data_IF_903961750246
#
_entry.id   IF_903961750246
#
_cell.length_a   1.000
_cell.length_b   1.000
_cell.length_c   1.000
_cell.angle_alpha   90.00
_cell.angle_beta   90.00
_cell.angle_gamma   90.00
#
_symmetry.space_group_name_H-M   'P 1'
#
loop_
_entity.id
_entity.type
_entity.pdbx_description
1 polymer ?
#
# COMPACT_ATOMS: atom_id res chain seq x y z
N UNK A 1 -27.17 3.82 0.36
CA UNK A 1 -26.63 4.82 1.25
C UNK A 1 -25.22 5.28 0.79
N UNK A 2 -24.85 5.97 -0.40
CA UNK A 2 -23.72 6.56 -1.20
C UNK A 2 -22.82 7.43 0.28
N UNK A 3 -21.80 6.53 0.82
CA UNK A 3 -21.09 7.32 1.68
C UNK A 3 -20.81 8.47 1.05
N UNK A 4 -20.60 9.70 1.36
CA UNK A 4 -19.87 10.58 0.99
C UNK A 4 -18.24 10.56 1.07
N UNK A 5 -17.79 10.37 -0.28
CA UNK A 5 -16.26 10.38 -0.39
C UNK A 5 -15.62 11.85 0.43
N UNK A 6 -15.36 11.80 1.77
CA UNK A 6 -14.52 12.44 2.60
C UNK A 6 -12.96 12.48 2.17
N UNK A 7 -12.88 13.31 1.70
CA UNK A 7 -11.22 13.89 1.21
C UNK A 7 -10.71 15.31 1.50
N UNK A 8 -9.88 15.31 2.09
CA UNK A 8 -9.21 16.28 2.84
C UNK A 8 -7.93 16.74 2.27
N UNK A 9 -7.75 18.67 2.23
CA UNK A 9 -6.43 18.87 2.13
C UNK A 9 -6.01 19.47 3.74
N UNK A 10 -5.23 19.10 4.08
CA UNK A 10 -4.55 19.51 5.57
C UNK A 10 -3.18 19.84 5.24
N UNK A 11 -2.80 20.43 6.42
CA UNK A 11 -1.01 21.17 6.62
C UNK A 11 -1.03 19.82 7.75
N UNK A 12 -0.17 18.77 7.65
CA UNK A 12 0.15 18.29 8.33
C UNK A 12 1.08 18.05 9.22
N UNK A 13 1.87 18.16 10.20
CA UNK A 13 2.68 18.25 10.85
C UNK A 13 3.18 16.63 11.19
N UNK A 14 4.46 16.88 10.39
CA UNK A 14 5.93 15.49 11.48
C UNK A 14 6.36 15.83 12.37
N UNK A 15 5.12 14.41 13.12
CA UNK A 15 6.07 14.41 14.45
C UNK A 15 6.94 13.39 15.08
N UNK A 16 7.19 12.23 13.74
CA UNK A 16 7.98 11.55 13.75
C UNK A 16 9.05 11.42 12.45
N UNK A 17 9.94 11.23 12.31
CA UNK A 17 10.49 10.56 11.20
C UNK A 17 12.09 10.26 11.41
N UNK A 18 11.98 9.11 10.87
CA UNK A 18 13.30 7.70 11.06
C UNK A 18 13.88 6.88 9.62
N UNK A 19 15.22 7.26 9.49
CA UNK A 19 15.74 5.81 8.59
C UNK A 19 15.25 4.50 8.79
N UNK A 20 14.59 3.81 8.54
CA UNK A 20 14.39 2.04 9.17
C UNK A 20 15.08 0.85 8.23
N UNK A 21 15.54 1.45 7.17
CA UNK A 21 16.71 0.62 6.17
C UNK A 21 17.10 1.87 5.17
N UNK A 22 18.19 0.86 3.98
CA UNK A 22 18.93 2.04 3.55
C UNK A 22 17.54 2.62 2.50
N UNK A 23 17.53 4.12 2.21
CA UNK A 23 16.78 4.46 1.62
C UNK A 23 15.55 4.62 2.02
N UNK A 24 14.60 4.11 3.18
CA UNK A 24 13.36 3.27 3.52
C UNK A 24 13.38 4.38 4.41
N UNK A 25 12.06 5.34 4.59
CA UNK A 25 12.19 6.16 6.02
C UNK A 25 10.91 6.16 6.08
N UNK A 26 10.78 5.81 7.65
CA UNK A 26 9.28 5.89 8.49
C UNK A 26 8.81 7.39 9.02
N UNK A 27 7.66 7.89 8.49
CA UNK A 27 6.83 9.18 8.84
C UNK A 27 5.46 9.06 9.58
N UNK A 28 5.45 9.89 10.51
CA UNK A 28 4.26 10.17 11.50
C UNK A 28 3.95 11.48 11.13
N UNK A 29 2.38 11.56 10.43
CA UNK A 29 2.32 13.15 10.16
C UNK A 29 1.31 13.39 10.71
N UNK A 30 0.94 14.20 12.12
CA UNK A 30 -0.37 14.55 12.33
C UNK A 30 -1.45 15.14 11.36
N UNK A 31 -2.56 14.36 11.50
CA UNK A 31 -4.06 15.17 10.45
C UNK A 31 -4.90 14.75 11.40
N UNK A 32 -5.68 15.90 10.93
CA UNK A 32 -6.99 16.06 12.00
C UNK A 32 -8.03 15.18 10.83
N UNK A 33 -8.46 15.25 9.90
CA UNK A 33 -9.57 14.32 9.43
C UNK A 33 -9.12 13.02 8.81
N UNK A 34 -7.83 13.36 8.34
CA UNK A 34 -7.29 11.94 7.19
C UNK A 34 -7.48 10.82 8.19
N UNK A 35 -6.55 11.33 9.15
CA UNK A 35 -6.03 9.67 10.02
C UNK A 35 -7.73 9.18 10.81
N UNK A 36 -9.15 10.21 10.73
CA UNK A 36 -10.01 10.00 11.47
C UNK A 36 -10.53 8.76 10.26
N UNK A 37 -10.80 9.19 8.89
CA UNK A 37 -11.48 8.80 7.85
C UNK A 37 -10.65 7.75 7.10
N UNK A 38 -9.18 7.67 7.33
CA UNK A 38 -8.81 6.75 6.65
C UNK A 38 -8.71 4.89 6.56
N UNK A 39 -8.51 3.98 5.79
CA UNK A 39 -8.70 2.66 5.52
C UNK A 39 -7.56 2.13 4.98
N UNK A 40 -7.54 0.74 5.64
CA UNK A 40 -6.21 -0.19 5.31
C UNK A 40 -6.14 0.10 3.53
N UNK A 41 -5.43 0.20 3.16
CA UNK A 41 -5.01 0.06 1.70
C UNK A 41 -5.23 1.31 0.77
N UNK A 42 -5.97 2.62 1.65
CA UNK A 42 -5.52 3.70 0.86
C UNK A 42 -4.15 4.25 0.68
N UNK A 43 -4.36 5.47 0.64
CA UNK A 43 -3.06 6.41 0.03
C UNK A 43 -3.50 8.12 0.13
N UNK A 44 -2.06 8.57 0.31
CA UNK A 44 -2.12 10.06 0.31
C UNK A 44 -1.66 10.60 -0.70
N UNK A 45 -1.60 11.94 -0.83
CA UNK A 45 -1.18 12.56 -2.05
C UNK A 45 -0.31 13.91 -1.51
N UNK A 46 1.32 13.78 -1.15
CA UNK A 46 2.28 14.27 -0.28
C UNK A 46 2.74 15.67 -1.22
N UNK A 47 2.34 16.57 -1.10
CA UNK A 47 3.21 17.68 -1.64
C UNK A 47 4.64 18.50 -1.48
N UNK A 48 5.28 18.67 -2.66
CA UNK A 48 6.58 19.06 -1.97
C UNK A 48 6.71 20.84 -1.40
N UNK A 49 7.05 20.87 -0.63
CA UNK A 49 7.50 22.29 -0.65
C UNK A 49 8.40 23.09 -1.35
N UNK A 50 9.10 22.63 -2.14
CA UNK A 50 9.97 23.09 -3.11
C UNK A 50 9.25 23.59 -4.38
N UNK A 51 8.81 24.89 -4.64
CA UNK A 51 8.05 24.98 -5.74
C UNK A 51 7.82 24.34 -7.09
N UNK A 52 9.31 24.18 -7.62
CA UNK A 52 9.21 23.73 -9.02
C UNK A 52 9.15 22.29 -8.59
N UNK A 53 7.90 21.50 -7.81
CA UNK A 53 7.73 19.63 -7.86
C UNK A 53 6.58 20.14 -7.53
N UNK A 54 5.71 20.52 -8.71
CA UNK A 54 4.58 20.99 -8.73
C UNK A 54 3.54 19.31 -8.72
N UNK A 55 4.00 17.99 -8.70
CA UNK A 55 2.67 17.01 -9.15
C UNK A 55 3.09 16.58 -7.22
N UNK A 56 2.40 16.10 -6.91
CA UNK A 56 2.42 15.43 -5.50
C UNK A 56 2.94 13.67 -5.87
N UNK A 57 3.75 13.03 -4.22
CA UNK A 57 3.35 11.44 -4.20
C UNK A 57 2.49 11.02 -3.63
N UNK A 58 1.65 10.24 -4.40
CA UNK A 58 1.28 9.09 -3.98
C UNK A 58 1.67 7.74 -2.99
N UNK A 59 1.50 7.96 -1.58
CA UNK A 59 1.98 7.50 -0.55
C UNK A 59 1.08 6.83 0.20
N UNK A 60 1.04 5.30 0.23
CA UNK A 60 0.35 4.41 1.17
C UNK A 60 0.53 4.95 2.51
N UNK A 61 -0.62 4.74 3.09
CA UNK A 61 -0.54 4.87 4.63
C UNK A 61 -0.58 3.65 5.08
N UNK A 62 0.74 3.35 5.96
CA UNK A 62 1.14 2.22 6.73
C UNK A 62 0.57 2.23 7.31
N UNK A 63 0.25 2.80 8.78
CA UNK A 63 -0.73 2.71 9.85
C UNK A 63 -1.64 4.14 10.46
N UNK A 64 -2.62 3.61 10.87
CA UNK A 64 -3.44 4.51 11.57
C UNK A 64 -3.68 4.66 12.72
N UNK A 65 -3.20 5.95 13.50
CA UNK A 65 -3.75 6.47 14.87
C UNK A 65 -5.07 7.18 15.03
N UNK A 66 -5.55 6.70 15.11
CA UNK A 66 -6.87 7.51 15.60
C UNK A 66 -7.26 8.11 16.71
N UNK A 67 -6.82 7.61 17.75
CA UNK A 67 -6.34 8.68 19.14
C UNK A 67 -5.77 9.54 18.75
N UNK A 68 -4.34 9.27 18.85
CA UNK A 68 -3.63 10.80 18.39
C UNK A 68 -3.73 11.51 17.11
N UNK A 69 -5.22 11.60 16.17
CA UNK A 69 -4.96 11.82 14.80
C UNK A 69 -3.61 11.64 14.13
N UNK A 70 -3.32 10.63 14.03
CA UNK A 70 -1.55 10.79 12.54
C UNK A 70 -2.29 9.59 12.04
N UNK A 71 -0.95 9.83 10.49
CA UNK A 71 -0.92 8.67 9.84
C UNK A 71 0.49 8.32 9.46
N UNK A 72 1.06 6.96 9.34
CA UNK A 72 2.67 6.72 9.23
C UNK A 72 2.64 6.62 7.79
N UNK A 73 3.52 7.14 7.10
CA UNK A 73 3.51 7.23 6.09
C UNK A 73 5.05 6.14 5.87
N UNK A 74 5.62 4.92 4.85
CA UNK A 74 6.30 4.50 4.76
C UNK A 74 6.78 4.45 3.22
N UNK A 75 8.18 5.34 2.91
CA UNK A 75 8.15 5.32 1.35
C UNK A 75 9.68 5.17 1.88
N UNK A 76 10.18 4.62 -0.12
CA UNK A 76 11.68 4.81 -0.76
C UNK A 76 11.95 6.38 -1.18
N UNK A 77 13.28 6.53 -1.00
CA UNK A 77 14.18 7.36 -1.64
C UNK A 77 13.75 7.01 -3.23
N UNK A 78 13.16 7.70 -4.20
CA UNK A 78 13.39 6.81 -5.60
C UNK A 78 13.32 8.34 -6.29
N UNK A 79 13.06 9.26 -5.34
CA UNK A 79 13.51 10.57 -6.61
C UNK A 79 13.24 11.62 -6.04
N UNK A 80 13.55 13.07 -7.13
CA UNK A 80 13.54 14.24 -5.71
C UNK A 80 12.54 14.92 -5.33
N UNK A 81 11.77 14.08 -5.21
CA UNK A 81 10.61 14.44 -3.73
C UNK A 81 10.57 13.61 -3.22
N UNK A 82 10.78 12.36 -2.63
CA UNK A 82 11.00 11.35 -1.90
C UNK A 82 12.79 11.94 -0.89
N UNK A 83 13.26 12.54 -1.93
CA UNK A 83 14.60 12.85 -1.43
C UNK A 83 14.34 14.20 -0.75
N UNK A 84 13.36 14.94 -1.12
CA UNK A 84 13.27 16.05 -0.21
C UNK A 84 12.20 15.60 1.48
N UNK A 85 11.86 14.98 1.19
CA UNK A 85 10.83 14.38 2.14
C UNK A 85 11.86 13.97 3.39
N UNK A 86 12.43 12.83 2.85
CA UNK A 86 13.68 12.43 3.89
C UNK A 86 14.80 13.28 4.50
N UNK A 87 15.05 14.51 3.72
CA UNK A 87 15.28 15.56 4.64
C UNK A 87 14.86 16.63 5.74
N UNK A 88 13.67 16.06 5.71
CA UNK A 88 12.71 16.51 6.77
C UNK A 88 12.76 16.73 8.37
N UNK A 89 12.05 17.46 8.65
CA UNK A 89 12.56 17.02 10.06
C UNK A 89 11.23 16.78 11.23
N UNK A 90 11.09 16.68 12.42
CA UNK A 90 9.62 16.55 13.57
C UNK A 90 9.65 18.26 13.58
N UNK A 91 7.95 18.96 13.10
CA UNK A 91 7.94 19.93 13.59
C UNK A 91 7.17 20.63 12.12
N UNK A 92 8.60 20.21 10.64
CA UNK A 92 7.84 20.68 9.70
C UNK A 92 6.58 20.16 9.12
N UNK A 93 6.01 21.16 8.39
CA UNK A 93 4.73 20.93 7.95
C UNK A 93 4.85 20.19 6.48
N UNK A 94 3.75 19.61 5.62
CA UNK A 94 3.51 18.79 4.45
C UNK A 94 2.27 19.35 4.31
N UNK A 95 2.03 19.57 2.85
CA UNK A 95 0.66 19.82 2.88
C UNK A 95 0.32 18.06 1.99
N UNK A 96 -1.04 17.65 2.63
CA UNK A 96 -1.56 16.62 2.03
C UNK A 96 -2.76 16.55 1.73
N UNK A 97 -3.36 15.33 0.51
CA UNK A 97 -4.63 15.80 0.27
C UNK A 97 -5.12 14.43 0.67
N UNK A 98 -6.06 13.91 1.29
CA UNK A 98 -6.54 12.27 1.12
C UNK A 98 -7.60 12.39 2.20
N UNK A 99 -8.26 11.20 2.95
CA UNK A 99 -7.69 9.64 2.04
C UNK A 99 -8.12 9.67 0.70
N UNK A 100 -7.56 8.62 -0.07
CA UNK A 100 -7.54 8.32 -1.56
C UNK A 100 -7.60 7.39 -2.07
N UNK A 101 -8.45 7.07 -2.93
CA UNK A 101 -8.21 5.51 -3.46
C UNK A 101 -9.50 4.68 -2.39
N UNK A 102 -9.94 3.36 -2.49
CA UNK A 102 -10.30 2.42 -2.16
C UNK A 102 -9.19 1.72 -1.33
N UNK A 103 -9.82 0.86 -0.21
CA UNK A 103 -8.80 0.53 0.92
C UNK A 103 -9.60 -1.03 0.53
N UNK A 104 -9.16 -2.21 0.99
CA UNK A 104 -9.09 -3.60 1.19
C UNK A 104 -10.20 -3.97 1.60
N UNK A 105 -11.41 -4.58 1.36
CA UNK A 105 -12.34 -5.26 1.66
C UNK A 105 -11.93 -6.12 2.82
N UNK A 106 -12.41 -6.03 4.03
CA UNK A 106 -12.56 -6.94 5.38
C UNK A 106 -13.23 -8.15 4.99
N UNK A 107 -12.74 -9.36 5.18
CA UNK A 107 -13.56 -10.65 4.75
C UNK A 107 -12.52 -11.30 6.32
N UNK A 108 -13.40 -12.20 7.59
CA UNK A 108 -13.51 -12.86 7.96
C UNK A 108 -12.92 -14.06 7.19
N UNK A 109 -11.91 -14.54 6.34
CA UNK A 109 -11.30 -15.39 6.02
C UNK A 109 -9.74 -15.63 6.35
N UNK A 110 -9.62 -17.74 6.34
CA UNK A 110 -8.07 -17.23 6.57
C UNK A 110 -7.28 -16.53 5.53
N UNK A 111 -6.70 -16.08 5.91
CA UNK A 111 -5.79 -14.88 4.72
C UNK A 111 -4.72 -14.77 4.75
N UNK A 112 -4.08 -14.84 3.43
CA UNK A 112 -2.64 -14.19 2.86
C UNK A 112 -2.43 -12.76 3.20
N UNK A 113 -1.86 -11.87 3.48
CA UNK A 113 -1.22 -10.72 3.27
C UNK A 113 0.09 -10.77 3.23
N UNK A 114 0.16 -10.68 1.74
CA UNK A 114 1.82 -10.59 0.94
C UNK A 114 2.09 -9.09 0.14
N UNK A 115 3.24 -9.27 0.94
CA UNK A 115 4.33 -7.52 0.83
C UNK A 115 5.32 -7.83 0.36
N UNK A 116 5.67 -6.97 -0.60
CA UNK A 116 6.77 -7.13 -1.65
C UNK A 116 7.29 -5.69 -1.32
N UNK A 117 8.50 -5.73 -1.09
CA UNK A 117 9.52 -4.55 -0.77
C UNK A 117 8.52 -3.04 0.06
N UNK A 118 8.76 -2.16 -0.61
CA UNK A 118 7.76 -0.83 -0.74
C UNK A 118 5.96 -1.06 -0.51
N UNK A 119 6.02 -2.20 -1.03
CA UNK A 119 4.28 -2.79 -0.55
C UNK A 119 3.79 -3.25 0.70
N UNK A 120 5.28 -3.43 1.60
CA UNK A 120 5.10 -4.53 2.80
C UNK A 120 4.27 -3.08 3.46
N UNK A 121 4.43 -2.35 3.43
CA UNK A 121 4.11 -1.08 4.60
C UNK A 121 2.63 -1.16 4.53
N UNK A 122 1.97 -0.97 3.48
CA UNK A 122 0.19 -1.06 3.56
C UNK A 122 -0.44 -1.96 3.87
N UNK A 123 0.24 -3.69 4.25
CA UNK A 123 0.01 -4.64 4.39
C UNK A 123 0.05 -4.36 6.26
N UNK A 124 0.72 -3.43 6.70
CA UNK A 124 0.49 -3.50 8.60
C UNK A 124 -0.74 -2.87 9.09
N UNK A 125 -1.64 -1.44 8.50
CA UNK A 125 -2.64 -1.55 8.86
C UNK A 125 -4.06 -2.64 8.83
N UNK A 126 -3.86 -3.86 7.40
CA UNK A 126 -4.52 -4.56 6.87
C UNK A 126 -4.26 -5.47 8.19
N UNK A 127 -3.37 -5.84 8.30
CA UNK A 127 -2.50 -6.75 9.51
C UNK A 127 -3.47 -6.64 10.39
N UNK A 128 -3.66 -4.98 11.41
CA UNK A 128 -4.30 -4.73 12.45
C UNK A 128 -5.62 -4.24 12.34
N UNK A 129 -6.08 -4.50 11.28
CA UNK A 129 -7.76 -3.68 10.96
C UNK A 129 -8.17 -5.75 10.84
N UNK A 130 -7.86 -6.82 10.22
CA UNK A 130 -8.04 -8.07 10.23
C UNK A 130 -8.41 -8.58 11.62
N UNK A 131 -9.84 -9.08 11.21
CA UNK A 131 -9.93 -9.90 12.75
C UNK A 131 -10.59 -12.12 11.81
N UNK A 132 -9.38 -12.45 11.56
CA UNK A 132 -9.38 -13.79 10.99
C UNK A 132 -7.82 -13.94 11.65
N UNK A 133 -7.25 -15.58 11.05
CA UNK A 133 -6.29 -16.21 11.00
C UNK A 133 -5.87 -15.25 10.04
N UNK A 134 -3.89 -15.11 9.73
CA UNK A 134 -3.63 -14.70 8.90
C UNK A 134 -1.86 -15.05 8.86
N UNK A 135 -1.64 -15.53 7.50
CA UNK A 135 -0.65 -15.51 7.27
C UNK A 135 0.46 -14.32 6.63
N UNK A 136 1.44 -14.23 7.21
CA UNK A 136 1.56 -12.65 6.60
C UNK A 136 3.01 -12.93 5.48
N UNK A 137 3.14 -12.70 4.50
CA UNK A 137 4.45 -13.36 3.69
C UNK A 137 4.87 -11.93 3.56
N UNK A 138 5.96 -11.91 3.32
CA UNK A 138 6.68 -10.83 2.92
C UNK A 138 8.08 -11.01 2.38
N UNK A 139 8.19 -10.07 1.48
CA UNK A 139 9.36 -10.73 0.06
C UNK A 139 10.41 -9.18 0.11
N UNK A 140 11.34 -9.37 0.36
CA UNK A 140 12.18 -8.29 0.11
C UNK A 140 13.26 -8.55 -0.86
N UNK A 141 14.17 -7.98 -0.98
CA UNK A 141 15.33 -8.38 -1.94
C UNK A 141 16.60 -8.73 -0.79
N UNK A 142 16.40 -7.97 -0.19
CA UNK A 142 18.49 -8.14 0.81
C UNK A 142 17.84 -7.58 2.20
N UNK A 143 17.30 -6.36 2.79
CA UNK A 143 17.37 -6.12 4.10
C UNK A 143 15.78 -5.68 3.95
N UNK A 144 15.92 -6.15 5.46
CA UNK A 144 14.56 -6.39 6.05
C UNK A 144 14.20 -5.46 7.04
N UNK A 145 12.76 -4.62 6.96
CA UNK A 145 12.47 -3.45 7.33
C UNK A 145 10.37 -3.90 8.28
N UNK A 146 10.26 -3.35 9.00
CA UNK A 146 9.28 -3.47 9.59
C UNK A 146 8.91 -4.60 10.37
N UNK A 147 9.24 -5.38 10.83
CA UNK A 147 8.94 -7.10 10.70
C UNK A 147 8.58 -6.70 12.38
N UNK A 148 9.23 -6.16 13.44
CA UNK A 148 8.85 -6.14 14.69
C UNK A 148 7.25 -5.02 14.64
N UNK A 149 6.83 -4.81 13.50
CA UNK A 149 5.68 -3.84 13.43
C UNK A 149 4.26 -4.79 13.67
N UNK A 150 4.81 -6.21 12.74
CA UNK A 150 4.13 -6.83 12.32
C UNK A 150 3.87 -8.30 13.61
N UNK A 151 4.85 -8.20 14.64
CA UNK A 151 4.77 -9.10 16.16
C UNK A 151 3.76 -9.14 16.29
N UNK A 152 2.90 -10.32 16.83
CA UNK A 152 1.42 -10.70 17.51
C UNK A 152 0.24 -10.16 16.41
N UNK A 153 0.31 -9.77 15.42
CA UNK A 153 -0.81 -9.72 13.74
C UNK A 153 -1.11 -10.88 13.08
N UNK A 154 -0.22 -12.34 12.94
CA UNK A 154 -0.32 -12.82 12.57
C UNK A 154 1.18 -13.78 12.46
N UNK A 155 0.85 -15.56 11.81
CA UNK A 155 2.02 -16.08 11.70
C UNK A 155 3.22 -14.93 9.99
N UNK A 156 4.25 -14.97 10.55
CA UNK A 156 5.56 -14.29 9.57
C UNK A 156 6.06 -14.57 8.85
N UNK A 157 6.01 -14.93 7.41
CA UNK A 157 6.97 -15.51 6.86
C UNK A 157 7.52 -14.63 5.61
N UNK A 158 9.22 -15.18 5.51
CA UNK A 158 10.04 -14.65 4.99
C UNK A 158 10.73 -14.76 3.68
N UNK A 159 10.61 -13.94 3.08
CA UNK A 159 11.39 -14.45 1.66
C UNK A 159 12.41 -13.44 1.18
N UNK A 160 13.55 -13.60 0.86
CA UNK A 160 14.59 -12.94 0.62
C UNK A 160 15.40 -13.36 -0.91
N UNK A 161 15.41 -12.49 -1.63
CA UNK A 161 15.91 -13.23 -2.90
C UNK A 161 17.20 -13.60 -3.15
N UNK A 162 18.03 -13.31 -1.89
CA UNK A 162 19.93 -13.44 -1.89
C UNK A 162 19.63 -14.75 -0.51
N UNK A 163 18.34 -15.14 -0.07
CA UNK A 163 18.38 -15.74 0.97
C UNK A 163 18.98 -15.57 2.37
N UNK A 164 19.32 -14.57 2.62
CA UNK A 164 19.75 -13.65 3.65
C UNK A 164 19.02 -14.15 5.09
N UNK A 165 17.50 -14.24 4.78
CA UNK A 165 16.95 -14.71 5.96
C UNK A 165 15.55 -15.26 5.01
N UNK A 166 14.95 -16.38 6.37
CA UNK A 166 13.86 -16.77 5.20
C UNK A 166 13.98 -17.94 4.23
N UNK A 167 12.97 -18.05 3.87
CA UNK A 167 13.24 -18.59 2.58
C UNK A 167 13.65 -17.88 1.23
N UNK A 168 14.51 -18.57 0.56
CA UNK A 168 15.55 -18.28 -0.70
C UNK A 168 14.47 -18.49 -1.90
N UNK A 169 14.29 -16.77 -2.54
CA UNK A 169 13.92 -16.75 -3.41
C UNK A 169 12.47 -15.55 -3.31
N UNK A 170 11.26 -16.08 -4.01
CA UNK A 170 10.16 -14.86 -4.02
C UNK A 170 9.04 -15.44 -2.75
N UNK A 171 8.12 -14.71 -2.95
CA UNK A 171 6.70 -15.00 -1.79
C UNK A 171 6.16 -16.09 -2.04
N UNK A 172 5.81 -16.27 -3.32
CA UNK A 172 5.37 -17.43 -3.32
C UNK A 172 6.16 -19.05 -3.52
N UNK A 173 7.81 -18.90 -3.02
CA UNK A 173 8.45 -19.90 -2.69
C UNK A 173 8.27 -20.06 -1.46
N UNK A 174 8.50 -19.28 -0.81
CA UNK A 174 7.79 -18.87 0.81
C UNK A 174 6.71 -19.79 1.25
N UNK A 175 5.46 -19.69 0.34
CA UNK A 175 4.35 -20.44 0.51
C UNK A 175 4.53 -21.79 0.67
N UNK A 176 5.22 -22.27 -0.75
CA UNK A 176 5.42 -23.55 -1.24
C UNK A 176 5.89 -24.44 -0.20
N UNK A 177 7.18 -23.99 0.18
CA UNK A 177 8.39 -24.33 0.93
C UNK A 177 7.47 -24.41 2.43
N UNK A 178 6.62 -23.52 2.76
CA UNK A 178 6.20 -23.97 4.20
C UNK A 178 4.66 -24.56 4.24
N UNK A 179 4.53 -25.21 2.99
CA UNK A 179 3.11 -25.70 2.73
C UNK A 179 2.23 -25.12 3.50
N UNK A 180 1.65 -23.31 3.39
CA UNK A 180 0.98 -22.49 3.41
C UNK A 180 -0.52 -22.82 2.57
N UNK A 181 -1.65 -22.30 3.25
CA UNK A 181 -2.78 -22.31 2.53
C UNK A 181 -4.01 -21.01 3.12
N UNK A 182 -4.54 -20.47 2.34
CA UNK A 182 -5.66 -19.38 2.78
C UNK A 182 -6.85 -19.48 1.94
N UNK A 183 -8.11 -18.84 2.03
CA UNK A 183 -9.19 -18.54 1.48
C UNK A 183 -8.95 -17.45 0.67
N UNK A 184 -8.34 -16.39 0.95
CA UNK A 184 -8.52 -15.14 0.69
C UNK A 184 -7.06 -14.72 0.86
N UNK A 185 -6.17 -13.85 -0.47
CA UNK A 185 -4.88 -13.49 -0.44
C UNK A 185 -5.30 -11.55 -0.80
N UNK A 186 -4.30 -11.09 0.31
CA UNK A 186 -4.01 -9.54 -0.11
C UNK A 186 -2.77 -9.32 -0.27
N UNK A 187 -2.22 -8.68 -1.50
CA UNK A 187 -1.02 -8.17 -2.08
C UNK A 187 -0.96 -7.01 -2.25
N UNK A 188 0.15 -6.54 -1.71
CA UNK A 188 0.72 -5.10 -2.65
C UNK A 188 2.30 -5.32 -2.89
N UNK A 189 2.96 -4.67 -3.97
CA UNK A 189 4.12 -5.44 -4.35
C UNK A 189 4.45 -4.81 -5.53
N UNK A 190 5.43 -5.09 -6.35
CA UNK A 190 5.78 -5.15 -7.55
C UNK A 190 5.07 -5.91 -8.57
N UNK A 191 4.91 -4.89 -9.82
CA UNK A 191 3.68 -5.46 -10.31
C UNK A 191 4.20 -7.10 -11.15
N UNK A 192 5.41 -7.50 -11.34
CA UNK A 192 5.73 -9.24 -11.30
C UNK A 192 5.30 -9.80 -10.36
N UNK A 193 5.17 -9.33 -9.06
CA UNK A 193 5.07 -10.01 -8.27
C UNK A 193 3.58 -10.22 -8.39
N UNK A 194 2.74 -9.32 -8.39
CA UNK A 194 1.32 -8.99 -8.22
C UNK A 194 0.84 -10.20 -9.49
N UNK A 195 1.42 -10.33 -10.39
CA UNK A 195 1.08 -10.99 -11.70
C UNK A 195 1.18 -12.45 -11.40
N UNK A 196 2.28 -12.86 -10.78
CA UNK A 196 2.83 -13.86 -10.12
C UNK A 196 1.45 -14.19 -9.41
N UNK A 197 1.15 -13.80 -8.43
CA UNK A 197 -0.02 -14.24 -7.29
C UNK A 197 -1.46 -14.32 -7.68
N UNK A 198 -1.36 -13.15 -9.29
CA UNK A 198 -2.67 -13.52 -9.87
C UNK A 198 -2.85 -14.89 -10.11
N UNK A 199 -1.95 -15.16 -10.92
CA UNK A 199 -1.87 -16.90 -11.53
C UNK A 199 -2.28 -17.95 -10.69
N UNK A 200 -1.35 -17.35 -9.92
CA UNK A 200 -1.18 -18.59 -8.53
C UNK A 200 -2.55 -18.84 -7.99
N UNK A 201 -3.39 -17.32 -7.40
CA UNK A 201 -4.59 -17.29 -6.94
C UNK A 201 -5.77 -18.23 -8.23
N UNK A 202 -5.52 -18.08 -9.24
CA UNK A 202 -6.50 -18.57 -10.50
C UNK A 202 -6.30 -19.63 -10.44
N UNK A 203 -4.81 -20.70 -10.13
CA UNK A 203 -4.65 -22.30 -10.14
C UNK A 203 -5.33 -22.16 -8.77
N UNK A 204 -5.00 -21.75 -7.79
CA UNK A 204 -5.81 -22.65 -6.37
C UNK A 204 -6.82 -21.82 -5.95
N UNK A 205 -8.00 -21.53 -7.26
CA UNK A 205 -9.30 -20.94 -6.68
C UNK A 205 -9.86 -20.42 -5.82
N UNK A 206 -8.55 -19.15 -5.39
CA UNK A 206 -8.68 -18.33 -3.99
C UNK A 206 -8.82 -16.94 -4.51
N UNK A 207 -9.66 -16.49 -3.48
CA UNK A 207 -9.85 -14.86 -3.73
C UNK A 207 -9.20 -13.87 -3.24
N UNK A 208 -9.06 -13.01 -4.73
CA UNK A 208 -7.57 -12.23 -4.58
C UNK A 208 -7.42 -10.85 -4.97
N UNK A 209 -6.91 -9.67 -3.92
CA UNK A 209 -7.25 -8.63 -3.83
C UNK A 209 -6.06 -8.14 -3.74
N UNK A 210 -5.24 -7.43 -5.02
CA UNK A 210 -4.32 -6.67 -5.46
C UNK A 210 -4.64 -5.16 -5.08
N UNK A 211 -3.17 -4.38 -4.26
CA UNK A 211 -2.93 -3.08 -4.20
C UNK A 211 -2.02 -2.70 -5.65
N UNK A 212 -2.42 -1.98 -6.48
CA UNK A 212 -1.94 -1.39 -8.00
C UNK A 212 -0.85 -0.38 -7.55
N UNK A 213 -0.12 0.07 -8.08
CA UNK A 213 0.97 1.70 -8.01
C UNK A 213 0.71 1.97 -9.76
N UNK A 214 1.06 3.30 -9.87
CA UNK A 214 1.06 3.89 -11.08
C UNK A 214 1.68 5.49 -10.94
N UNK A 215 2.56 5.81 -11.58
CA UNK A 215 2.41 7.39 -11.48
C UNK A 215 1.41 8.13 -11.92
N UNK A 216 0.70 8.96 -10.74
CA UNK A 216 -0.16 9.92 -10.75
C UNK A 216 0.24 11.39 -10.67
N UNK A 217 -1.13 12.40 -11.22
CA UNK A 217 -1.16 13.40 -11.83
C UNK A 217 -1.92 14.19 -10.33
N UNK A 218 -3.38 13.90 -10.59
CA UNK A 218 -4.35 14.49 -9.90
C UNK A 218 -4.47 13.87 -8.32
N UNK A 219 -4.31 12.30 -8.78
CA UNK A 219 -4.72 11.69 -7.53
C UNK A 219 -6.36 11.44 -7.13
N UNK A 220 -7.03 12.11 -7.70
CA UNK A 220 -8.58 12.45 -7.38
C UNK A 220 -9.14 11.61 -8.61
N UNK A 221 -8.91 11.05 -9.62
CA UNK A 221 -9.49 10.39 -11.23
C UNK A 221 -10.20 11.44 -12.05
N UNK A 222 -9.41 12.91 -12.17
CA UNK A 222 -9.56 13.92 -13.15
C UNK A 222 -8.61 13.24 -14.50
N UNK A 223 -7.71 13.56 -14.02
CA UNK A 223 -6.53 13.34 -15.04
C UNK A 223 -6.25 12.55 -15.90
N UNK A 224 -6.45 10.89 -15.53
CA UNK A 224 -6.85 10.05 -16.54
C UNK A 224 -4.87 9.60 -16.50
N UNK A 225 -4.31 10.24 -16.03
CA UNK A 225 -2.56 9.64 -15.67
C UNK A 225 -2.61 8.29 -15.49
N UNK A 226 -3.13 8.29 -14.42
CA UNK A 226 -2.99 6.56 -13.28
C UNK A 226 -4.01 5.10 -13.97
N UNK A 227 -3.93 5.34 -14.95
CA UNK A 227 -5.03 4.21 -15.80
C UNK A 227 -4.20 3.02 -15.56
N UNK A 228 -5.24 1.79 -15.78
CA UNK A 228 -4.58 0.97 -15.47
C UNK A 228 -6.04 -0.36 -16.67
N UNK A 229 -5.35 -1.33 -17.30
CA UNK A 229 -6.09 -1.93 -18.24
C UNK A 229 -6.96 -2.60 -17.35
N UNK A 230 -8.54 -2.67 -17.66
CA UNK A 230 -9.60 -4.07 -17.04
C UNK A 230 -10.04 -4.53 -18.10
N UNK A 231 -10.78 -5.43 -17.51
CA UNK A 231 -11.53 -6.69 -18.35
C UNK A 231 -12.68 -5.72 -18.98
N UNK A 232 -13.30 -5.07 -18.12
CA UNK A 232 -14.66 -4.55 -17.94
C UNK A 232 -14.69 -3.09 -18.44
N UNK A 233 -15.29 -2.65 -19.66
CA UNK A 233 -15.12 -1.12 -20.30
C UNK A 233 -15.70 -0.06 -18.80
N UNK A 234 -14.71 0.72 -18.39
CA UNK A 234 -15.39 1.70 -17.60
C UNK A 234 -17.08 2.36 -18.34
N UNK A 235 -17.88 2.74 -17.35
CA UNK A 235 -18.96 3.16 -17.81
C UNK A 235 -18.98 4.55 -18.37
N UNK A 236 -18.30 5.62 -18.00
CA UNK A 236 -17.58 6.66 -18.08
C UNK A 236 -17.07 7.16 -19.27
N UNK A 237 -15.86 6.25 -19.44
CA UNK A 237 -15.43 6.40 -20.72
C UNK A 237 -15.41 5.58 -21.87
N UNK A 238 -16.16 4.87 -21.97
CA UNK A 238 -16.52 3.58 -22.38
C UNK A 238 -15.06 2.86 -23.39
N UNK A 239 -14.07 2.93 -22.03
CA UNK A 239 -12.80 2.13 -22.76
C UNK A 239 -12.74 0.91 -21.59
N UNK A 240 -11.82 0.39 -21.70
CA UNK A 240 -10.95 -0.78 -20.89
C UNK A 240 -10.28 -0.14 -19.98
N UNK A 241 -10.57 0.50 -18.96
CA UNK A 241 -9.58 1.45 -17.95
C UNK A 241 -10.28 1.72 -17.16
N UNK A 242 -9.35 1.71 -16.07
CA UNK A 242 -9.75 2.17 -14.12
C UNK A 242 -8.69 2.67 -13.67
N UNK A 243 -8.83 3.98 -12.87
CA UNK A 243 -8.00 4.65 -12.58
C UNK A 243 -8.00 4.25 -11.54
N UNK A 244 -6.28 4.14 -11.07
CA UNK A 244 -5.98 3.61 -9.91
C UNK A 244 -6.39 4.53 -8.81
N UNK A 245 -6.08 5.71 -8.49
CA UNK A 245 -6.82 6.91 -7.58
C UNK A 245 -8.08 6.71 -7.39
N UNK A 246 -8.91 5.97 -8.26
CA UNK A 246 -10.24 6.73 -7.93
C UNK A 246 -11.05 5.16 -7.65
N UNK A 247 -11.10 4.42 -8.81
CA UNK A 247 -11.47 3.14 -9.07
C UNK A 247 -10.70 2.09 -7.95
N UNK A 248 -9.25 2.20 -7.45
CA UNK A 248 -8.38 1.24 -7.07
C UNK A 248 -7.63 2.33 -5.90
N UNK A 249 -6.73 2.11 -5.63
CA UNK A 249 -5.71 1.09 -5.83
C UNK A 249 -5.98 -0.12 -5.68
N UNK A 250 -6.96 -0.61 -4.77
CA UNK A 250 -7.10 -1.77 -4.28
C UNK A 250 -8.32 -2.41 -5.40
N UNK A 251 -8.02 -3.63 -6.31
CA UNK A 251 -8.82 -4.17 -7.31
C UNK A 251 -8.61 -5.59 -6.63
N UNK A 252 -9.77 -6.53 -7.19
CA UNK A 252 -9.79 -7.63 -7.79
C UNK A 252 -9.29 -8.13 -8.21
N UNK A 253 -8.24 -9.16 -8.17
CA UNK A 253 -7.13 -9.38 -9.64
C UNK A 253 -7.98 -9.66 -10.65
N UNK A 254 -8.85 -10.27 -10.66
CA UNK A 254 -9.27 -11.07 -12.13
C UNK A 254 -9.90 -9.77 -13.03
N UNK A 255 -10.23 -8.57 -12.03
CA UNK A 255 -10.87 -7.48 -12.92
C UNK A 255 -9.79 -6.50 -13.63
N UNK A 256 -8.27 -6.85 -13.55
CA UNK A 256 -7.67 -5.91 -14.43
C UNK A 256 -6.53 -6.89 -14.99
N UNK A 257 -5.79 -6.10 -15.98
CA UNK A 257 -4.81 -7.00 -16.98
C UNK A 257 -3.34 -6.24 -16.16
N UNK A 258 -2.46 -7.01 -16.86
CA UNK A 258 -1.22 -6.64 -16.52
C UNK A 258 -0.50 -6.88 -17.86
#
# INVERSE_FOLDING_TARGET
MQTKDTKFEETAIIIRQEEIADDIYSMWLRTEHIAAHAKAGQFVSVYCNEGSRLLPRPISICEIDRKDGAIRLVYRVAGKGTAEFSGMRTGMQLKVVGPLGNGFPQKSKKAFLIGGGIGIPPMLELAKELDCEKQIVLGFRDELFLLEDFRNRGQIYIATEDGSAGTEGNVLDAIRENGLDADIIYACGPTPMLRAIKEYAAEQNIECWISMEERMACGIGACLACVCKSKEKDAHSNVKNKRICKEGPVFLAQEVEF
#
